data_IF_411299878881
#
_entry.id   IF_411299878881
#
_cell.length_a   1.000
_cell.length_b   1.000
_cell.length_c   1.000
_cell.angle_alpha   90.00
_cell.angle_beta   90.00
_cell.angle_gamma   90.00
#
_symmetry.space_group_name_H-M   'P 1'
#
loop_
_entity.id
_entity.type
_entity.pdbx_description
1 polymer ?
#
# COMPACT_ATOMS: atom_id res chain seq x y z
N UNK A 1 -33.65 -1.09 16.26
CA UNK A 1 -33.09 -1.36 14.45
C UNK A 1 -33.20 -2.85 14.81
N UNK A 2 -34.37 -3.10 13.76
CA UNK A 2 -33.70 -4.66 12.89
C UNK A 2 -32.39 -4.83 12.72
N UNK A 3 -31.76 -6.17 13.47
CA UNK A 3 -30.18 -6.73 13.61
C UNK A 3 -30.06 -6.66 12.14
N UNK A 4 -29.64 -5.59 11.41
CA UNK A 4 -29.57 -6.25 9.61
C UNK A 4 -28.20 -7.14 9.86
N UNK A 5 -27.47 -7.66 10.82
CA UNK A 5 -26.52 -8.70 10.79
C UNK A 5 -27.60 -9.87 10.93
N UNK A 6 -28.79 -10.33 11.62
CA UNK A 6 -29.55 -11.23 11.23
C UNK A 6 -30.38 -11.09 9.71
N UNK A 7 -30.39 -10.12 9.10
CA UNK A 7 -31.56 -9.91 7.93
C UNK A 7 -30.28 -10.93 7.20
N UNK A 8 -28.97 -10.41 7.29
CA UNK A 8 -27.76 -10.63 5.83
C UNK A 8 -27.63 -12.49 6.12
N UNK A 9 -27.79 -12.83 7.34
CA UNK A 9 -27.34 -14.02 7.99
C UNK A 9 -28.65 -14.65 7.02
N UNK A 10 -29.80 -14.65 7.56
CA UNK A 10 -30.95 -14.87 6.94
C UNK A 10 -31.40 -15.71 5.48
N UNK A 11 -30.30 -14.58 4.81
CA UNK A 11 -30.56 -14.48 3.30
C UNK A 11 -30.10 -15.56 2.30
N UNK A 12 -31.55 -16.59 2.20
CA UNK A 12 -30.87 -17.87 1.20
C UNK A 12 -30.26 -17.56 0.16
N UNK A 13 -29.95 -16.26 -0.40
CA UNK A 13 -29.15 -16.34 -1.97
C UNK A 13 -29.05 -14.84 -2.05
N UNK A 14 -28.32 -13.95 -1.04
CA UNK A 14 -27.99 -12.67 -1.19
C UNK A 14 -27.68 -12.72 -2.44
N UNK A 15 -27.40 -10.84 -3.21
CA UNK A 15 -26.36 -10.31 -4.30
C UNK A 15 -24.62 -10.47 -4.22
N UNK A 16 -24.07 -10.57 -5.00
CA UNK A 16 -22.90 -10.87 -4.57
C UNK A 16 -22.34 -9.25 -4.74
N UNK A 17 -21.19 -9.25 -3.69
CA UNK A 17 -20.77 -7.78 -3.68
C UNK A 17 -19.66 -7.73 -4.37
N UNK A 18 -19.34 -6.64 -5.37
CA UNK A 18 -17.77 -6.50 -5.90
C UNK A 18 -17.34 -5.53 -4.94
N UNK A 19 -15.92 -6.09 -4.96
CA UNK A 19 -15.28 -5.80 -4.00
C UNK A 19 -14.43 -3.86 -4.66
N UNK A 20 -14.52 -4.08 -6.02
CA UNK A 20 -13.74 -3.17 -6.45
C UNK A 20 -14.42 -2.14 -6.86
N UNK A 21 -15.58 -2.39 -6.92
CA UNK A 21 -16.93 -1.25 -7.44
C UNK A 21 -17.56 -0.51 -6.07
N UNK A 22 -17.56 -1.75 -5.35
CA UNK A 22 -18.73 -1.32 -3.97
C UNK A 22 -17.99 -1.32 -2.44
N UNK A 23 -17.38 -2.20 -2.49
CA UNK A 23 -16.37 -2.06 -0.68
C UNK A 23 -15.06 -0.93 -1.38
N UNK A 24 -14.31 -1.39 -1.99
CA UNK A 24 -13.21 0.04 -2.43
C UNK A 24 -13.31 1.21 -1.80
N UNK A 25 -14.44 2.13 -2.62
CA UNK A 25 -15.00 3.31 -2.72
C UNK A 25 -15.32 3.33 -1.29
N UNK A 26 -16.26 2.86 -0.19
CA UNK A 26 -16.10 3.17 1.46
C UNK A 26 -15.01 2.97 2.32
N UNK A 27 -13.98 1.72 1.69
CA UNK A 27 -12.85 1.69 2.35
C UNK A 27 -11.79 3.19 2.01
N UNK A 28 -11.67 3.24 0.93
CA UNK A 28 -11.05 4.56 0.76
C UNK A 28 -12.11 5.96 1.53
N UNK A 29 -13.60 6.56 1.66
CA UNK A 29 -13.94 7.59 1.61
C UNK A 29 -14.07 7.28 3.46
N UNK A 30 -13.93 6.52 4.12
CA UNK A 30 -14.04 5.84 5.83
C UNK A 30 -13.24 5.35 6.54
N UNK A 31 -12.41 4.86 5.95
CA UNK A 31 -11.14 3.97 6.51
C UNK A 31 -9.60 4.25 5.89
N UNK A 32 -9.09 4.84 4.87
CA UNK A 32 -8.09 5.35 4.36
C UNK A 32 -7.12 6.16 5.07
N UNK A 33 -7.85 7.01 5.52
CA UNK A 33 -7.58 8.46 5.98
C UNK A 33 -7.12 8.66 7.23
N UNK A 34 -7.43 7.16 8.25
CA UNK A 34 -6.49 6.42 9.05
C UNK A 34 -5.70 5.72 8.75
N UNK A 35 -5.81 4.48 7.88
CA UNK A 35 -5.39 3.08 7.74
C UNK A 35 -4.38 3.24 6.22
N UNK A 36 -4.21 4.54 5.83
CA UNK A 36 -3.71 4.17 4.35
C UNK A 36 -1.96 4.64 4.00
N UNK A 37 -1.52 4.81 5.28
CA UNK A 37 0.02 5.28 5.48
C UNK A 37 0.63 3.81 6.16
N UNK A 38 2.29 3.87 6.28
CA UNK A 38 3.30 2.62 6.37
C UNK A 38 3.07 2.69 8.50
N UNK A 39 2.77 4.08 8.76
CA UNK A 39 2.35 4.29 10.23
C UNK A 39 0.74 4.51 10.62
N UNK A 40 0.06 3.57 9.76
CA UNK A 40 -1.38 2.94 10.36
C UNK A 40 -1.54 2.64 11.34
N UNK A 41 -2.59 2.72 12.17
CA UNK A 41 -2.41 1.89 13.66
C UNK A 41 -2.77 0.06 13.19
N UNK A 42 -1.75 -0.52 14.22
CA UNK A 42 -1.85 -1.66 14.42
C UNK A 42 -0.97 -1.93 12.68
N UNK A 43 -0.73 -0.65 12.23
CA UNK A 43 0.25 -1.32 10.74
C UNK A 43 -0.96 -1.94 10.21
N UNK A 44 -2.35 -1.79 10.12
CA UNK A 44 -3.18 -2.15 9.34
C UNK A 44 -3.44 -1.81 8.24
N UNK A 45 -3.12 -1.91 7.10
CA UNK A 45 -3.73 -0.91 5.82
C UNK A 45 -4.63 -1.36 4.62
N UNK A 46 -5.58 -0.57 4.54
CA UNK A 46 -6.76 -0.32 4.25
C UNK A 46 -7.20 -0.07 2.66
N UNK A 47 -5.89 0.44 2.33
CA UNK A 47 -5.60 1.05 0.78
C UNK A 47 -6.04 0.07 -0.36
N UNK A 48 -5.87 -1.05 0.51
CA UNK A 48 -5.46 -2.11 -1.34
C UNK A 48 -6.38 -3.68 -0.47
N UNK A 49 -6.61 -4.34 -1.37
CA UNK A 49 -7.27 -5.81 -0.85
C UNK A 49 -6.01 -6.85 -0.14
N UNK A 50 -4.59 -6.47 -0.67
CA UNK A 50 -3.62 -7.41 -0.22
C UNK A 50 -2.92 -6.76 1.09
N UNK A 51 -3.27 -5.47 1.21
CA UNK A 51 -3.10 -4.80 2.50
C UNK A 51 -4.69 -5.35 3.80
N UNK A 52 -5.51 -5.37 3.44
CA UNK A 52 -6.60 -6.83 4.14
C UNK A 52 -6.03 -7.71 4.32
N UNK A 53 -5.47 -8.89 3.37
CA UNK A 53 -4.92 -9.67 3.41
C UNK A 53 -3.93 -9.75 4.75
N UNK A 54 -3.10 -8.97 4.33
CA UNK A 54 -1.69 -8.86 5.50
C UNK A 54 -2.33 -8.67 6.59
N UNK A 55 -3.16 -8.03 6.83
CA UNK A 55 -3.70 -7.78 8.18
C UNK A 55 -3.13 -6.76 9.24
N UNK A 56 -2.94 -7.14 10.97
CA UNK A 56 -3.19 -5.97 11.90
C UNK A 56 -1.57 -6.68 11.90
N UNK A 57 -0.83 -5.85 12.71
CA UNK A 57 0.30 -6.47 13.58
C UNK A 57 0.45 -5.36 14.54
N UNK A 58 1.10 -6.11 15.98
CA UNK A 58 1.30 -4.88 17.10
C UNK A 58 2.38 -4.41 17.29
N UNK A 59 3.34 -4.47 16.28
CA UNK A 59 4.72 -4.16 15.88
C UNK A 59 4.56 -2.58 16.09
N UNK A 60 5.45 -1.67 16.68
CA UNK A 60 5.14 -0.50 16.46
C UNK A 60 6.40 -0.05 15.49
N UNK A 61 5.91 0.55 14.25
CA UNK A 61 7.30 0.92 13.14
C UNK A 61 7.90 1.94 13.86
N UNK A 62 6.98 3.12 14.22
CA UNK A 62 8.14 4.12 14.69
C UNK A 62 8.33 4.36 15.86
N UNK A 63 9.57 3.63 16.55
CA UNK A 63 10.31 3.45 17.78
C UNK A 63 11.30 4.31 18.08
N UNK A 64 11.41 6.30 18.86
CA UNK A 64 12.37 6.76 19.13
C UNK A 64 13.30 5.62 20.16
N UNK A 65 13.29 4.64 20.51
CA UNK A 65 13.89 4.51 21.93
C UNK A 65 14.79 2.80 20.82
N UNK A 66 14.02 2.81 19.79
CA UNK A 66 15.24 1.75 19.05
C UNK A 66 16.49 2.16 18.72
N UNK A 67 17.63 1.00 18.99
CA UNK A 67 18.64 1.22 18.39
C UNK A 67 19.33 0.51 17.15
N UNK A 68 18.89 -0.54 17.16
CA UNK A 68 18.89 -1.50 16.00
C UNK A 68 17.73 -1.29 14.69
N UNK A 69 18.27 -0.97 13.63
CA UNK A 69 16.78 -1.58 12.20
C UNK A 69 16.38 -2.91 12.46
N UNK A 70 15.14 -2.69 12.04
CA UNK A 70 14.00 -3.62 12.11
C UNK A 70 13.77 -3.92 10.69
N UNK A 71 13.49 -5.25 10.47
CA UNK A 71 13.12 -5.95 8.98
C UNK A 71 11.41 -4.87 8.83
N UNK A 72 11.55 -4.20 6.99
CA UNK A 72 10.92 -3.21 6.99
C UNK A 72 9.17 -4.20 6.46
N UNK A 73 8.09 -3.80 6.67
CA UNK A 73 6.97 -4.64 6.45
C UNK A 73 6.34 -3.98 5.42
N UNK A 74 6.73 -3.12 4.31
CA UNK A 74 6.02 -2.33 2.97
C UNK A 74 5.34 -3.52 2.23
N UNK A 75 4.09 -3.06 2.82
CA UNK A 75 3.42 -4.25 1.27
C UNK A 75 3.49 -4.16 -0.22
N UNK A 76 3.97 -4.96 -0.83
CA UNK A 76 3.87 -5.70 -2.08
C UNK A 76 5.34 -5.97 -2.35
N UNK A 77 5.72 -5.49 -1.24
CA UNK A 77 7.64 -5.60 -1.31
C UNK A 77 8.03 -6.46 -0.20
N UNK A 78 8.06 -6.66 0.83
CA UNK A 78 8.68 -7.32 1.49
C UNK A 78 8.12 -8.77 1.96
N UNK A 79 6.85 -8.73 1.42
CA UNK A 79 6.01 -10.27 1.48
C UNK A 79 5.19 -10.20 0.48
N UNK A 80 4.70 -11.46 -0.47
CA UNK A 80 3.73 -11.19 -1.31
C UNK A 80 3.02 -12.39 -1.11
N UNK A 81 2.75 -13.01 0.29
CA UNK A 81 1.90 -14.01 0.60
C UNK A 81 1.11 -13.92 1.66
N UNK A 82 -0.13 -14.18 2.02
CA UNK A 82 -0.69 -13.80 3.21
C UNK A 82 0.23 -15.06 4.31
N UNK A 83 0.81 -16.07 4.27
CA UNK A 83 1.93 -17.01 4.79
C UNK A 83 3.15 -16.41 5.06
N UNK A 84 3.76 -15.53 4.06
CA UNK A 84 4.92 -14.57 4.80
C UNK A 84 4.91 -13.51 5.64
N UNK A 85 3.18 -13.21 5.51
CA UNK A 85 2.52 -11.99 6.31
C UNK A 85 2.43 -12.56 8.14
N UNK A 86 2.43 -13.41 7.94
CA UNK A 86 1.80 -14.17 8.69
C UNK A 86 3.38 -15.09 9.45
N UNK A 87 4.19 -15.25 9.16
CA UNK A 87 5.94 -15.21 9.56
C UNK A 87 6.29 -14.04 10.23
N UNK A 88 6.00 -12.97 9.38
CA UNK A 88 6.41 -11.49 10.31
C UNK A 88 5.85 -11.41 10.93
N UNK A 89 4.85 -12.15 11.53
CA UNK A 89 4.21 -11.73 13.18
C UNK A 89 2.92 -11.03 12.46
N UNK A 90 2.12 -10.91 11.47
CA UNK A 90 1.05 -9.78 11.37
C UNK A 90 -0.50 -11.09 11.14
N UNK A 91 -1.26 -10.75 11.58
CA UNK A 91 -2.45 -11.78 12.25
C UNK A 91 -3.30 -10.88 11.19
N UNK A 92 -4.68 -12.09 10.72
CA UNK A 92 -5.80 -11.64 10.22
C UNK A 92 -6.51 -10.88 10.74
N UNK A 93 -7.28 -9.76 9.55
CA UNK A 93 -8.57 -8.93 10.54
C UNK A 93 -9.97 -9.76 9.92
N UNK A 94 -9.79 -10.76 8.86
CA UNK A 94 -10.56 -11.21 8.38
C UNK A 94 -10.86 -12.69 8.74
N UNK A 95 -11.91 -13.40 8.34
CA UNK A 95 -11.77 -14.96 8.79
C UNK A 95 -11.08 -15.34 7.33
N UNK A 96 -10.04 -16.41 7.78
CA UNK A 96 -9.30 -17.23 6.33
C UNK A 96 -9.61 -18.67 6.62
N UNK A 97 -10.95 -19.06 7.50
CA UNK A 97 -11.16 -20.58 7.64
C UNK A 97 -12.04 -20.63 6.30
N UNK A 98 -12.08 -22.04 5.67
CA UNK A 98 -12.60 -22.14 4.54
C UNK A 98 -13.84 -22.93 4.81
N UNK A 99 -14.69 -23.42 3.71
CA UNK A 99 -16.35 -23.48 3.75
C UNK A 99 -16.89 -23.07 5.40
N UNK A 100 -17.11 -21.98 5.88
CA UNK A 100 -17.63 -21.39 6.57
C UNK A 100 -19.02 -21.06 5.99
N UNK A 101 -20.15 -20.61 7.33
CA UNK A 101 -21.89 -20.18 7.00
C UNK A 101 -20.92 -18.53 6.92
N UNK A 102 -22.30 -17.60 6.59
CA UNK A 102 -22.07 -16.59 6.50
C UNK A 102 -21.57 -15.84 7.93
N UNK A 103 -22.92 -16.51 9.01
CA UNK A 103 -22.55 -16.35 10.08
C UNK A 103 -21.05 -16.54 10.60
N UNK A 104 -20.53 -17.81 10.31
CA UNK A 104 -19.10 -17.45 10.71
C UNK A 104 -18.24 -16.91 10.20
N UNK A 105 -18.06 -16.04 9.33
CA UNK A 105 -17.42 -15.59 8.26
C UNK A 105 -17.21 -14.01 9.09
N UNK A 106 -18.26 -13.60 9.92
CA UNK A 106 -18.50 -12.58 10.47
C UNK A 106 -18.19 -12.56 11.64
N UNK A 107 -18.79 -13.09 12.79
CA UNK A 107 -18.22 -13.57 13.96
C UNK A 107 -16.57 -13.74 14.41
N UNK A 108 -16.00 -14.58 13.05
CA UNK A 108 -14.33 -14.54 13.58
C UNK A 108 -13.63 -13.37 12.71
N UNK A 109 -14.59 -12.20 11.97
CA UNK A 109 -13.79 -11.44 11.51
C UNK A 109 -13.61 -9.63 12.77
N UNK A 110 -12.71 -9.67 12.95
CA UNK A 110 -12.29 -9.15 13.72
C UNK A 110 -12.43 -7.23 13.18
N UNK A 111 -12.70 -7.10 11.44
CA UNK A 111 -13.05 -6.14 10.96
C UNK A 111 -14.59 -6.03 10.85
N UNK A 112 -15.58 -6.88 10.98
CA UNK A 112 -16.61 -6.86 11.56
C UNK A 112 -17.00 -6.55 12.58
N UNK A 113 -16.74 -6.71 13.36
CA UNK A 113 -16.60 -6.93 14.63
C UNK A 113 -16.42 -5.81 15.37
N UNK A 114 -15.38 -4.73 14.67
CA UNK A 114 -15.10 -3.57 15.06
C UNK A 114 -16.04 -2.21 14.12
N UNK A 115 -16.70 -2.87 13.23
CA UNK A 115 -17.65 -1.69 12.84
C UNK A 115 -19.34 -2.24 13.16
N UNK A 116 -19.44 -3.44 13.83
CA UNK A 116 -20.70 -3.89 14.63
C UNK A 116 -20.82 -2.84 15.90
N UNK A 117 -19.11 -2.84 16.49
CA UNK A 117 -19.29 -2.06 17.85
C UNK A 117 -19.72 -0.55 17.44
N UNK A 118 -19.24 -0.02 16.06
CA UNK A 118 -19.46 1.34 16.13
C UNK A 118 -21.22 1.27 16.16
N UNK A 119 -21.62 0.57 14.38
CA UNK A 119 -23.14 0.66 14.88
C UNK A 119 -23.82 0.63 16.27
N UNK A 120 -23.43 -0.37 17.18
CA UNK A 120 -24.48 -0.41 18.39
C UNK A 120 -24.45 0.61 19.27
N UNK A 121 -22.86 1.06 19.09
CA UNK A 121 -22.74 2.37 20.18
C UNK A 121 -21.97 3.52 18.85
N UNK A 122 -23.09 4.43 18.35
CA UNK A 122 -22.79 5.54 17.82
C UNK A 122 -22.33 6.30 18.31
N UNK A 123 -21.82 7.14 17.59
CA UNK A 123 -20.87 8.63 18.04
C UNK A 123 -21.97 9.76 17.22
N UNK A 124 -21.84 11.14 18.00
CA UNK A 124 -22.25 12.18 17.53
C UNK A 124 -22.17 12.60 15.93
N UNK A 125 -22.88 13.28 15.06
CA UNK A 125 -22.57 13.18 13.76
C UNK A 125 -22.12 14.63 14.03
N UNK A 126 -22.79 15.63 14.43
CA UNK A 126 -22.40 16.93 14.95
C UNK A 126 -21.93 17.07 16.17
N UNK A 127 -20.86 18.21 16.61
CA UNK A 127 -20.16 18.50 17.80
C UNK A 127 -19.18 17.66 18.14
N UNK A 128 -18.75 17.83 19.44
CA UNK A 128 -17.57 17.43 20.04
C UNK A 128 -17.91 15.76 20.40
N UNK A 129 -16.63 15.37 19.86
CA UNK A 129 -16.48 12.98 20.34
C UNK A 129 -16.77 13.52 21.79
N UNK A 130 -17.02 12.55 22.56
CA UNK A 130 -17.33 12.30 23.80
C UNK A 130 -15.89 12.05 24.35
N UNK A 131 -15.78 12.67 25.58
CA UNK A 131 -14.63 12.82 26.16
C UNK A 131 -13.88 11.91 27.05
N UNK A 132 -14.78 10.72 26.81
CA UNK A 132 -14.63 9.54 27.61
C UNK A 132 -14.06 8.90 26.32
N UNK A 133 -14.17 9.07 25.25
CA UNK A 133 -13.05 8.36 23.75
C UNK A 133 -11.71 9.03 23.86
N UNK A 134 -11.11 9.61 24.78
CA UNK A 134 -10.30 10.58 25.24
C UNK A 134 -8.99 10.69 24.06
N UNK A 135 -9.46 11.52 23.02
CA UNK A 135 -8.68 12.11 21.23
C UNK A 135 -7.11 12.68 21.93
N UNK A 136 -6.73 11.60 22.46
CA UNK A 136 -5.35 11.72 22.92
C UNK A 136 -4.05 11.55 21.83
N UNK A 137 -3.55 12.07 20.93
CA UNK A 137 -2.20 12.29 20.37
C UNK A 137 -1.18 11.32 20.92
N UNK A 138 -1.12 10.62 21.73
CA UNK A 138 -0.21 9.59 22.28
C UNK A 138 -1.00 8.34 22.95
N UNK A 139 -2.31 7.81 22.53
CA UNK A 139 -2.87 7.10 22.95
C UNK A 139 -2.32 6.00 22.18
N UNK A 140 -2.03 4.64 22.98
CA UNK A 140 -1.49 3.26 22.76
C UNK A 140 -2.50 2.97 22.02
N UNK A 141 -1.41 2.19 20.84
CA UNK A 141 -3.06 1.25 20.16
C UNK A 141 -3.24 -0.29 20.63
N UNK A 142 -4.67 -0.30 21.01
CA UNK A 142 -4.90 -1.67 21.00
C UNK A 142 -5.10 -2.12 20.13
N UNK A 143 -4.13 -3.25 19.49
CA UNK A 143 -4.26 -4.31 18.53
C UNK A 143 -5.11 -5.73 18.78
N UNK A 144 -6.13 -5.94 19.26
CA UNK A 144 -6.38 -6.90 19.36
C UNK A 144 -6.60 -7.87 18.62
N UNK A 145 -6.27 -9.32 19.23
CA UNK A 145 -6.57 -10.81 17.84
C UNK A 145 -7.68 -10.93 17.82
N UNK A 146 -8.39 -11.73 17.04
CA UNK A 146 -9.90 -12.52 17.25
C UNK A 146 -9.68 -13.18 18.46
N UNK A 147 -8.98 -13.41 19.04
CA UNK A 147 -9.27 -14.02 20.57
C UNK A 147 -9.09 -13.21 21.31
N UNK A 148 -8.75 -11.94 21.52
CA UNK A 148 -8.63 -10.86 22.66
C UNK A 148 -9.56 -10.11 22.27
N UNK A 149 -10.51 -9.61 21.40
CA UNK A 149 -11.19 -9.18 20.88
C UNK A 149 -12.99 -9.27 22.08
N UNK A 150 -13.20 -10.32 21.95
CA UNK A 150 -14.19 -10.05 22.84
C UNK A 150 -13.80 -9.45 24.43
N UNK A 151 -12.72 -9.22 25.07
CA UNK A 151 -11.83 -9.35 25.89
C UNK A 151 -12.05 -7.38 25.77
N UNK A 152 -11.68 -7.31 24.64
CA UNK A 152 -11.95 -5.36 24.59
C UNK A 152 -12.85 -4.94 24.15
N UNK A 153 -13.89 -5.62 23.75
CA UNK A 153 -15.14 -5.08 23.45
C UNK A 153 -15.76 -5.20 24.72
N UNK A 154 -15.95 -5.54 25.88
CA UNK A 154 -16.44 -5.50 26.92
C UNK A 154 -15.59 -3.99 27.65
N UNK A 155 -14.40 -4.05 27.72
CA UNK A 155 -13.42 -3.02 28.53
C UNK A 155 -13.38 -1.22 27.54
N UNK A 156 -13.56 -1.86 26.49
CA UNK A 156 -14.12 -0.41 25.10
C UNK A 156 -15.02 -0.41 24.39
N UNK A 157 -16.25 -0.75 24.78
CA UNK A 157 -17.32 -0.92 23.77
C UNK A 157 -17.78 0.13 23.26
N UNK A 158 -17.30 1.65 23.22
CA UNK A 158 -17.10 2.63 22.53
C UNK A 158 -16.29 3.28 21.32
N UNK A 159 -15.30 1.87 21.47
CA UNK A 159 -14.03 2.08 20.50
C UNK A 159 -14.49 1.78 19.47
N UNK A 160 -15.29 1.46 18.76
CA UNK A 160 -15.86 1.01 17.39
C UNK A 160 -15.41 1.92 16.22
N UNK A 161 -14.87 1.37 14.88
CA UNK A 161 -15.08 1.64 13.98
C UNK A 161 -15.55 2.27 12.89
N UNK A 162 -15.41 3.63 12.30
CA UNK A 162 -14.37 4.07 12.25
C UNK A 162 -14.46 5.08 13.56
N UNK A 163 -13.34 5.54 14.34
CA UNK A 163 -13.17 5.62 15.64
C UNK A 163 -13.17 7.08 15.56
N UNK A 164 -13.82 7.52 16.36
CA UNK A 164 -13.80 9.46 16.24
C UNK A 164 -14.83 9.83 15.27
N UNK A 165 -15.22 8.52 14.74
CA UNK A 165 -16.21 9.51 13.57
C UNK A 165 -17.37 9.33 13.24
N UNK A 166 -18.67 9.73 12.56
CA UNK A 166 -20.31 9.19 12.30
C UNK A 166 -20.15 7.69 11.95
N UNK A 167 -21.00 6.89 12.33
CA UNK A 167 -21.02 5.26 11.94
C UNK A 167 -21.36 5.72 10.15
N UNK A 168 -21.11 4.44 9.51
CA UNK A 168 -21.22 4.25 8.20
C UNK A 168 -22.87 4.70 8.30
N UNK A 169 -23.03 4.81 6.95
CA UNK A 169 -24.12 4.61 6.37
C UNK A 169 -24.80 3.63 6.22
N UNK A 170 -26.36 3.05 6.75
CA UNK A 170 -26.77 1.83 6.22
C UNK A 170 -26.75 1.40 5.75
N UNK A 171 -26.59 1.78 3.63
CA UNK A 171 -26.12 1.27 2.79
C UNK A 171 -24.31 0.92 2.67
N UNK A 172 -24.10 1.71 3.62
CA UNK A 172 -22.04 1.61 3.43
C UNK A 172 -22.13 -0.08 4.48
N UNK A 173 -22.75 0.29 5.27
CA UNK A 173 -22.65 -0.74 6.85
C UNK A 173 -23.17 -2.60 6.17
N UNK A 174 -24.18 -2.47 5.27
CA UNK A 174 -24.25 -3.57 4.79
C UNK A 174 -23.59 -4.13 3.77
N UNK A 175 -23.20 -3.03 2.92
CA UNK A 175 -22.18 -3.44 1.86
C UNK A 175 -21.18 -4.38 2.01
N UNK A 176 -20.45 -3.98 3.46
CA UNK A 176 -19.20 -4.17 3.99
C UNK A 176 -20.02 -5.43 4.47
N UNK A 177 -20.70 -5.76 5.39
CA UNK A 177 -21.81 -7.05 6.41
C UNK A 177 -21.48 -7.62 4.97
N UNK A 178 -22.38 -7.38 4.24
CA UNK A 178 -22.96 -8.93 2.91
C UNK A 178 -21.37 -9.24 2.22
N UNK A 179 -20.42 -8.47 1.98
CA UNK A 179 -18.83 -8.93 1.68
C UNK A 179 -18.36 -9.44 2.33
N UNK A 180 -18.10 -9.22 3.61
CA UNK A 180 -17.56 -9.88 4.50
C UNK A 180 -18.09 -11.27 4.73
N UNK A 181 -19.61 -11.37 4.98
CA UNK A 181 -19.93 -12.78 5.70
C UNK A 181 -19.93 -13.55 4.28
N UNK A 182 -19.52 -12.83 2.75
CA UNK A 182 -19.66 -13.44 1.44
C UNK A 182 -18.04 -14.19 1.59
N UNK A 183 -16.94 -14.23 2.61
CA UNK A 183 -15.77 -14.69 2.71
C UNK A 183 -14.91 -12.88 2.13
N UNK A 184 -15.42 -12.09 2.04
CA UNK A 184 -14.38 -11.01 1.56
C UNK A 184 -13.13 -11.29 0.43
N UNK A 185 -13.96 -11.89 -0.06
CA UNK A 185 -13.76 -12.15 -1.62
C UNK A 185 -12.80 -10.69 -2.49
N UNK A 186 -11.89 -10.92 -3.29
CA UNK A 186 -12.09 -9.41 -4.34
C UNK A 186 -12.40 -9.87 -6.31
N UNK A 187 -12.64 -8.90 -6.54
CA UNK A 187 -13.13 -9.84 -8.00
C UNK A 187 -11.90 -7.89 -8.53
N UNK A 188 -11.15 -7.80 -8.24
CA UNK A 188 -9.98 -6.79 -8.69
C UNK A 188 -9.09 -7.58 -9.92
N UNK A 189 -8.93 -7.42 -11.15
CA UNK A 189 -8.29 -7.70 -12.09
C UNK A 189 -7.14 -6.85 -12.53
N UNK A 190 -5.94 -7.36 -12.43
CA UNK A 190 -4.57 -6.83 -13.04
C UNK A 190 -5.14 -6.00 -13.99
N UNK A 191 -4.72 -3.90 -14.24
CA UNK A 191 -5.33 -3.19 -15.54
C UNK A 191 -4.51 -3.74 -16.85
N UNK A 192 -5.00 -4.14 -17.76
CA UNK A 192 -4.61 -4.41 -19.14
C UNK A 192 -4.42 -2.90 -19.95
N UNK A 193 -3.04 -2.71 -20.34
CA UNK A 193 -1.97 -2.24 -20.79
C UNK A 193 -2.60 -1.70 -22.14
N UNK A 194 -3.18 -0.65 -22.77
CA UNK A 194 -3.14 -0.36 -24.20
C UNK A 194 -1.92 -0.80 -25.46
N UNK A 195 -2.08 -1.21 -26.40
CA UNK A 195 -0.92 -1.29 -27.09
C UNK A 195 -0.07 0.04 -26.90
N UNK A 196 -0.41 1.06 -27.15
CA UNK A 196 0.28 2.81 -27.08
C UNK A 196 0.65 2.66 -25.66
N UNK A 197 0.39 2.80 -24.89
CA UNK A 197 0.75 2.20 -23.44
C UNK A 197 1.61 1.90 -22.94
N UNK A 198 1.93 0.38 -23.54
CA UNK A 198 2.96 -0.64 -23.47
C UNK A 198 4.04 -0.39 -24.24
N UNK A 199 3.87 0.05 -25.42
CA UNK A 199 4.62 0.77 -26.07
C UNK A 199 5.73 2.14 -25.54
N UNK A 200 5.19 3.05 -25.16
CA UNK A 200 5.41 4.43 -23.78
C UNK A 200 6.21 3.67 -22.65
N UNK A 201 5.54 2.99 -21.93
CA UNK A 201 6.55 2.12 -20.98
C UNK A 201 7.58 1.30 -21.34
N UNK A 202 7.22 0.57 -22.13
CA UNK A 202 8.50 -0.06 -23.17
C UNK A 202 9.61 0.99 -23.78
N UNK A 203 9.40 2.27 -23.80
CA UNK A 203 10.50 3.17 -24.89
C UNK A 203 11.25 4.08 -23.12
N UNK A 204 10.59 4.14 -22.15
CA UNK A 204 11.07 4.26 -20.91
C UNK A 204 12.10 3.68 -20.80
N UNK A 205 11.45 1.91 -20.10
CA UNK A 205 12.36 1.13 -19.50
C UNK A 205 13.77 0.69 -20.61
N UNK A 206 13.42 1.09 -22.30
CA UNK A 206 15.00 1.16 -22.61
C UNK A 206 15.08 2.10 -22.87
N UNK A 207 15.30 3.17 -22.49
CA UNK A 207 15.83 4.47 -22.25
C UNK A 207 16.51 4.22 -20.73
N UNK A 208 16.19 3.85 -19.94
CA UNK A 208 16.89 3.63 -18.38
C UNK A 208 17.14 2.20 -18.15
N UNK A 209 17.73 1.62 -19.31
CA UNK A 209 18.36 -0.01 -19.29
C UNK A 209 19.18 -0.27 -20.28
N UNK A 210 20.26 0.85 -20.97
CA UNK A 210 21.17 0.92 -21.76
C UNK A 210 22.11 0.64 -21.04
N UNK A 211 23.00 0.06 -21.58
CA UNK A 211 24.01 -0.96 -21.29
C UNK A 211 25.38 -0.12 -20.96
N UNK A 212 25.81 1.40 -21.61
CA UNK A 212 26.86 1.71 -21.64
C UNK A 212 26.99 2.87 -19.79
N UNK A 213 27.84 2.91 -19.64
CA UNK A 213 28.00 3.37 -18.42
C UNK A 213 27.89 4.40 -18.16
N UNK A 214 27.72 5.40 -18.94
CA UNK A 214 26.84 7.08 -19.00
C UNK A 214 25.36 6.58 -18.74
N UNK A 215 24.96 5.57 -19.12
CA UNK A 215 23.29 5.65 -18.92
C UNK A 215 22.93 5.16 -17.89
N UNK A 216 24.19 3.93 -17.44
CA UNK A 216 23.87 3.00 -16.01
C UNK A 216 23.66 4.18 -14.77
N UNK A 217 24.92 4.99 -14.75
CA UNK A 217 24.78 5.98 -14.06
C UNK A 217 24.00 6.99 -14.10
N UNK A 218 23.38 7.37 -15.01
CA UNK A 218 21.90 8.29 -15.18
C UNK A 218 20.67 7.88 -14.74
N UNK A 219 20.53 6.01 -14.99
CA UNK A 219 19.57 5.56 -14.73
C UNK A 219 19.53 5.16 -13.15
N UNK A 220 20.50 4.94 -12.46
CA UNK A 220 20.88 5.17 -11.01
C UNK A 220 21.04 6.25 -10.27
N UNK A 221 20.91 7.68 -10.91
CA UNK A 221 20.55 8.89 -10.55
C UNK A 221 19.24 8.85 -10.68
N UNK A 222 18.59 8.99 -11.56
CA UNK A 222 16.85 8.90 -11.45
C UNK A 222 16.10 8.43 -10.79
N UNK A 223 16.81 6.74 -10.11
CA UNK A 223 15.75 5.79 -9.60
C UNK A 223 15.90 6.18 -8.21
N UNK A 224 17.27 6.86 -7.94
CA UNK A 224 17.39 7.52 -6.75
C UNK A 224 17.02 8.62 -6.07
N UNK A 225 16.47 9.41 -7.19
CA UNK A 225 15.87 10.53 -6.64
C UNK A 225 14.30 10.36 -6.81
N UNK A 226 13.69 9.39 -7.71
CA UNK A 226 12.42 9.11 -7.86
C UNK A 226 11.99 8.49 -7.26
N UNK A 227 12.22 7.35 -6.44
CA UNK A 227 12.00 6.48 -5.46
C UNK A 227 10.98 6.61 -4.95
N UNK A 228 10.68 7.64 -4.56
CA UNK A 228 9.15 8.04 -3.68
C UNK A 228 7.97 8.97 -4.35
N UNK A 229 8.25 9.01 -5.76
CA UNK A 229 7.48 9.32 -6.71
C UNK A 229 6.28 8.43 -7.45
N UNK A 230 5.05 9.31 -7.33
CA UNK A 230 4.22 8.49 -8.13
C UNK A 230 4.35 8.91 -9.41
N UNK A 231 4.89 8.14 -10.32
CA UNK A 231 4.96 8.34 -11.71
C UNK A 231 3.66 8.47 -12.42
N UNK A 232 3.38 9.47 -12.97
CA UNK A 232 1.81 9.88 -13.68
C UNK A 232 2.25 9.51 -15.62
N UNK A 233 2.06 9.03 -16.16
CA UNK A 233 2.52 8.99 -17.56
C UNK A 233 1.34 9.67 -18.26
N UNK A 234 1.54 10.83 -18.95
CA UNK A 234 0.64 11.93 -19.05
C UNK A 234 -0.36 11.23 -20.42
N UNK A 235 -0.16 9.98 -21.21
CA UNK A 235 -0.93 9.89 -22.44
C UNK A 235 -1.31 8.90 -21.70
N UNK A 236 -1.68 8.21 -20.53
CA UNK A 236 -2.38 7.22 -19.74
C UNK A 236 -3.47 7.64 -18.98
N UNK A 237 -4.32 6.87 -18.30
CA UNK A 237 -5.19 7.64 -17.36
C UNK A 237 -4.91 8.45 -16.46
N UNK A 238 -4.99 9.56 -16.07
CA UNK A 238 -4.93 10.30 -14.86
C UNK A 238 -4.90 9.65 -13.33
N UNK A 239 -5.40 9.05 -13.06
CA UNK A 239 -5.73 8.38 -12.07
C UNK A 239 -4.84 6.98 -12.06
N UNK A 240 -4.00 7.06 -12.96
CA UNK A 240 -3.27 5.50 -13.35
C UNK A 240 -1.66 6.17 -12.66
N UNK A 241 -1.42 5.70 -11.72
CA UNK A 241 0.45 5.70 -11.31
C UNK A 241 1.08 4.72 -11.11
N UNK A 242 2.52 4.69 -11.20
CA UNK A 242 3.39 3.82 -11.56
C UNK A 242 4.42 4.37 -10.29
N UNK A 243 5.21 2.94 -9.99
CA UNK A 243 6.86 3.32 -8.93
C UNK A 243 7.39 3.18 -9.84
N UNK A 244 9.09 4.08 -9.93
CA UNK A 244 10.15 3.31 -10.52
C UNK A 244 10.67 2.39 -9.41
N UNK A 245 10.83 0.91 -10.36
CA UNK A 245 11.36 0.00 -9.35
C UNK A 245 12.92 -0.31 -9.71
N UNK A 246 13.29 -0.94 -9.04
CA UNK A 246 14.84 -2.36 -9.20
C UNK A 246 14.20 -3.38 -9.59
N UNK A 247 14.54 -4.31 -10.73
CA UNK A 247 14.06 -6.03 -11.02
C UNK A 247 14.88 -6.84 -11.27
N UNK A 248 15.42 -7.70 -10.73
CA UNK A 248 15.59 -9.08 -11.31
C UNK A 248 15.67 -9.25 -13.03
N UNK A 249 14.50 -9.07 -13.18
CA UNK A 249 13.66 -9.57 -14.54
C UNK A 249 13.69 -8.11 -15.55
N UNK A 250 14.12 -8.27 -16.81
CA UNK A 250 13.99 -7.62 -17.92
C UNK A 250 11.99 -7.28 -18.73
N UNK A 251 12.32 -6.22 -19.01
CA UNK A 251 10.81 -5.91 -19.87
C UNK A 251 10.35 -7.23 -20.42
N UNK A 252 8.88 -7.50 -20.33
CA UNK A 252 8.24 -8.39 -20.99
C UNK A 252 7.93 -9.57 -19.74
N UNK A 253 8.90 -10.05 -18.79
CA UNK A 253 8.18 -10.80 -17.76
C UNK A 253 8.03 -9.76 -16.50
N UNK A 254 7.04 -11.12 -15.27
CA UNK A 254 6.48 -10.42 -14.51
C UNK A 254 8.04 -9.64 -13.41
N UNK A 255 7.60 -8.73 -12.88
CA UNK A 255 8.41 -7.66 -12.45
C UNK A 255 9.01 -8.49 -11.02
N UNK A 256 10.50 -8.78 -10.57
CA UNK A 256 11.03 -9.43 -9.54
C UNK A 256 11.63 -8.14 -9.43
N UNK A 257 10.87 -7.32 -8.03
CA UNK A 257 11.45 -6.18 -7.70
C UNK A 257 12.40 -6.76 -6.39
N UNK A 258 13.61 -5.83 -6.59
CA UNK A 258 15.04 -5.94 -5.68
C UNK A 258 14.85 -4.65 -4.67
N UNK A 259 14.06 -5.52 -3.48
CA UNK A 259 13.34 -4.78 -2.47
C UNK A 259 14.54 -4.65 -1.07
N UNK A 260 15.41 -3.56 -1.38
CA UNK A 260 16.10 -3.23 -0.48
C UNK A 260 15.64 -2.16 0.09
N UNK A 261 16.46 -1.61 1.73
CA UNK A 261 15.78 -0.73 2.55
C UNK A 261 15.98 0.57 2.11
N UNK A 262 16.93 0.95 1.41
CA UNK A 262 17.51 2.20 0.80
C UNK A 262 17.19 2.33 -0.57
N UNK A 263 17.42 3.27 -1.76
CA UNK A 263 17.09 3.27 -2.39
C UNK A 263 18.56 2.75 -3.34
N UNK A 264 19.78 3.39 -2.34
CA UNK A 264 21.41 3.58 -2.72
C UNK A 264 21.72 2.31 -2.28
N UNK A 265 21.07 1.23 -1.28
CA UNK A 265 21.57 -0.16 -1.09
C UNK A 265 22.08 -0.85 -2.32
N UNK A 266 23.01 -1.79 -2.35
CA UNK A 266 23.53 -2.63 -3.09
C UNK A 266 22.38 -3.44 -3.67
N UNK A 267 22.14 -3.45 -5.34
CA UNK A 267 21.07 -4.45 -5.77
C UNK A 267 21.43 -6.28 -5.58
N UNK A 268 22.50 -6.25 -5.20
CA UNK A 268 23.14 -7.64 -4.94
C UNK A 268 23.99 -7.86 -6.29
N UNK A 269 24.37 -9.52 -6.21
CA UNK A 269 24.61 -10.06 -7.64
C UNK A 269 23.59 -10.30 -8.77
N UNK A 270 23.81 -10.38 -9.68
CA UNK A 270 23.07 -10.23 -10.86
C UNK A 270 22.85 -8.97 -11.98
N UNK A 271 21.79 -9.70 -12.82
CA UNK A 271 21.06 -8.94 -13.54
C UNK A 271 20.36 -7.45 -13.08
N UNK A 272 20.25 -6.44 -13.39
CA UNK A 272 19.39 -5.15 -12.83
C UNK A 272 18.84 -4.09 -13.93
N UNK A 273 17.86 -4.09 -13.53
CA UNK A 273 16.57 -3.22 -14.72
C UNK A 273 15.76 -2.55 -13.96
N UNK A 274 15.72 -1.00 -14.36
CA UNK A 274 14.71 -0.57 -14.20
C UNK A 274 13.20 -0.66 -14.58
N UNK A 275 12.14 -1.07 -13.95
CA UNK A 275 11.07 -1.24 -14.37
C UNK A 275 9.80 -0.23 -14.14
N UNK A 276 8.37 -0.09 -14.42
CA UNK A 276 7.04 0.51 -13.73
C UNK A 276 6.62 -0.69 -13.35
N UNK A 277 6.17 -0.20 -12.50
CA UNK A 277 5.28 -1.01 -11.53
C UNK A 277 3.79 -0.25 -11.28
N UNK A 278 2.50 -0.71 -11.43
CA UNK A 278 1.39 0.01 -11.24
C UNK A 278 1.23 0.16 -9.66
N UNK A 279 1.11 1.45 -9.50
CA UNK A 279 0.33 1.49 -7.92
C UNK A 279 -1.16 0.96 -7.78
N UNK A 280 -1.53 -0.18 -6.72
CA UNK A 280 -2.20 -0.96 -6.51
C UNK A 280 -2.91 -0.40 -5.70
N UNK A 281 -2.32 0.28 -4.15
CA UNK A 281 -3.16 1.19 -3.75
C UNK A 281 -4.18 2.67 -3.91
N UNK A 282 -5.14 2.67 -2.77
CA UNK A 282 -5.61 4.00 -2.82
C UNK A 282 -4.49 5.14 -2.67
N UNK A 283 -4.67 5.99 -4.12
CA UNK A 283 -3.49 7.66 -3.31
C UNK A 283 -3.82 8.17 -2.14
N UNK A 284 -3.10 8.55 -1.23
CA UNK A 284 -3.43 9.45 -0.37
C UNK A 284 -2.50 10.71 -0.41
N UNK A 285 -2.82 11.46 0.39
CA UNK A 285 -2.53 12.80 -0.23
C UNK A 285 -0.78 13.02 0.58
N UNK A 286 -0.61 12.22 1.67
CA UNK A 286 0.28 12.05 2.88
C UNK A 286 1.40 11.69 1.78
N UNK A 287 1.24 10.93 0.73
CA UNK A 287 2.63 10.19 0.06
C UNK A 287 2.62 10.48 -1.71
N UNK A 288 1.40 11.31 -1.79
CA UNK A 288 1.61 11.62 -3.21
C UNK A 288 2.23 12.39 -3.93
N UNK A 289 3.96 12.00 -4.45
CA UNK A 289 5.03 13.20 -4.82
C UNK A 289 4.62 12.47 -6.44
N UNK A 290 3.63 13.75 -7.37
CA UNK A 290 3.32 13.10 -8.41
C UNK A 290 4.56 13.58 -9.40
N UNK A 291 5.39 12.80 -9.98
CA UNK A 291 6.39 12.91 -11.27
C UNK A 291 5.42 12.86 -12.57
N UNK A 292 5.41 13.58 -13.38
CA UNK A 292 4.90 13.51 -15.02
C UNK A 292 6.11 13.45 -15.58
N UNK A 293 6.07 11.46 -16.96
CA UNK A 293 6.42 11.07 -17.59
C UNK A 293 5.53 11.58 -18.50
N UNK A 294 6.11 12.13 -20.12
CA UNK A 294 5.69 12.70 -21.29
C UNK A 294 7.43 12.72 -22.23
N UNK A 295 6.68 13.24 -23.49
CA UNK A 295 7.46 13.40 -24.76
C UNK A 295 8.39 14.63 -24.02
N UNK A 296 7.72 15.77 -23.21
CA UNK A 296 8.25 17.10 -23.13
C UNK A 296 9.49 16.31 -21.89
N UNK A 297 9.18 15.81 -20.59
CA UNK A 297 10.21 15.23 -19.71
C UNK A 297 10.85 14.24 -20.67
N UNK A 298 11.08 13.58 -21.61
CA UNK A 298 11.74 12.88 -22.00
C UNK A 298 12.75 13.46 -22.97
N UNK A 299 12.78 14.61 -23.46
CA UNK A 299 13.62 15.74 -24.40
C UNK A 299 14.31 16.38 -23.24
N UNK A 300 13.62 17.23 -22.03
CA UNK A 300 14.04 17.38 -21.03
C UNK A 300 15.55 16.53 -20.69
N UNK A 301 14.93 14.99 -20.15
CA UNK A 301 16.06 14.40 -19.57
C UNK A 301 17.09 14.13 -20.98
N UNK A 302 16.97 13.55 -21.74
CA UNK A 302 17.66 13.69 -22.98
C UNK A 302 18.94 14.90 -22.55
N UNK A 303 18.55 15.93 -22.99
CA UNK A 303 19.20 17.59 -23.02
C UNK A 303 19.57 17.53 -21.34
N UNK A 304 19.59 17.47 -20.93
CA UNK A 304 20.05 17.48 -18.95
C UNK A 304 21.36 16.47 -19.16
N UNK A 305 21.08 14.96 -19.66
CA UNK A 305 21.84 14.25 -19.27
C UNK A 305 22.44 13.43 -19.97
N UNK A 306 21.87 13.01 -21.67
CA UNK A 306 22.20 12.22 -22.33
C UNK A 306 22.91 13.01 -23.46
N UNK A 307 22.25 13.99 -23.67
CA UNK A 307 23.04 15.06 -25.15
C UNK A 307 24.08 15.54 -24.46
N UNK A 308 24.37 15.52 -23.16
CA UNK A 308 25.75 16.35 -22.56
C UNK A 308 27.35 15.50 -23.21
N UNK A 309 27.88 16.63 -23.48
CA UNK A 309 29.59 15.54 -23.55
C UNK A 309 29.99 15.83 -22.44
N UNK A 310 29.84 14.18 -21.91
CA UNK A 310 30.76 14.10 -20.82
C UNK A 310 31.05 12.31 -21.08
N UNK A 311 32.19 11.72 -19.75
CA UNK A 311 32.63 10.40 -20.18
C UNK A 311 32.34 9.98 -18.28
N UNK A 312 31.59 8.72 -18.86
CA UNK A 312 31.99 8.13 -17.04
C UNK A 312 32.88 6.92 -17.63
N UNK A 313 33.85 6.76 -16.10
CA UNK A 313 35.01 5.73 -16.79
C UNK A 313 34.39 4.49 -15.64
N UNK A 314 34.16 4.72 -14.24
CA UNK A 314 33.88 3.24 -13.89
C UNK A 314 32.00 3.88 -13.29
N UNK A 315 31.46 2.87 -12.89
CA UNK A 315 30.06 2.89 -11.92
C UNK A 315 30.85 3.30 -10.56
N UNK A 316 30.05 4.51 -9.88
CA UNK A 316 30.16 4.34 -8.40
C UNK A 316 29.81 3.17 -7.48
N UNK A 317 30.55 2.99 -6.48
CA UNK A 317 30.31 1.68 -5.41
C UNK A 317 28.81 1.48 -4.83
N UNK A 318 28.40 0.96 -4.55
CA UNK A 318 26.89 0.66 -3.25
C UNK A 318 27.63 0.69 -2.14
N UNK A 319 28.77 0.53 -1.92
CA UNK A 319 29.65 0.85 -0.63
C UNK A 319 28.70 1.95 0.35
N UNK A 320 28.36 1.94 1.50
CA UNK A 320 27.93 2.84 2.35
C UNK A 320 28.61 4.59 2.44
N UNK A 321 29.41 4.20 2.27
CA UNK A 321 30.52 5.39 2.36
C UNK A 321 30.69 6.20 1.14
N UNK A 322 30.34 5.51 0.04
CA UNK A 322 29.69 5.91 -1.08
C UNK A 322 29.06 6.79 -1.68
N UNK A 323 27.43 5.59 -1.30
CA UNK A 323 26.50 5.79 -2.08
C UNK A 323 25.57 6.66 -1.30
N UNK A 324 26.17 6.58 0.00
CA UNK A 324 24.92 7.78 0.89
C UNK A 324 25.37 9.25 0.61
N UNK A 325 26.68 9.44 -0.26
CA UNK A 325 26.58 10.68 -0.20
C UNK A 325 26.22 11.22 -1.60
N UNK A 326 25.83 11.73 -2.52
CA UNK A 326 24.80 11.60 -3.70
C UNK A 326 26.09 13.00 -3.97
N UNK A 327 26.86 13.74 -3.77
CA UNK A 327 27.86 14.82 -4.31
C UNK A 327 29.31 13.72 -4.88
N UNK A 328 29.73 12.35 -3.63
CA UNK A 328 30.29 11.33 -4.54
C UNK A 328 29.89 10.60 -5.28
N UNK A 329 28.97 9.97 -5.04
CA UNK A 329 28.64 9.04 -5.90
C UNK A 329 28.39 9.67 -7.78
N UNK A 330 27.24 10.71 -7.95
CA UNK A 330 27.57 11.37 -9.22
C UNK A 330 28.20 12.18 -9.31
N UNK A 331 29.28 12.58 -9.30
CA UNK A 331 30.25 13.65 -9.36
C UNK A 331 30.75 13.65 -10.68
N UNK A 332 30.80 12.50 -11.29
CA UNK A 332 30.57 12.66 -13.16
C UNK A 332 29.68 13.04 -13.54
N UNK A 333 28.52 13.42 -13.40
CA UNK A 333 27.47 13.91 -13.92
C UNK A 333 27.14 15.72 -13.86
N UNK A 334 27.58 15.98 -14.93
CA UNK A 334 28.28 17.85 -14.78
C UNK A 334 26.76 18.74 -14.20
N UNK A 335 27.26 19.43 -13.27
CA UNK A 335 26.58 20.58 -12.77
C UNK A 335 25.37 21.43 -13.48
#
# INVERSE_FOLDING_TARGET
MPDVDHEIISLPAPRSVSFSKEVRPILNNRCVVCHGCYDAPCQLKLSSYEGLERGASKSVVYDGARLNPVEPTRLFVDAKSKKEWRSKGFYSVLNESSHESYRDNLEKSVFYRMIQMKQRQPQPRTGAVAKELGPNLNRQNYCPTQEELPHFMEQHSNWGMPFGLPNLTEREYETLVLWLAQGAQTDQKATLLKKAERKSLNAWEQLLNQKDLKSQLISRYLYEHLFLAHIQFVQFDKRRFYRLVRSRTPSGNPVDEIATVRPYDSPGVGALYYRFVEESSAIVAKNHLVYKLGPQTYKRWKSLFYDKDFQVTALPSYDVDQASNPFRTFTQIPA
#
